data_IF_455194187191
#
_entry.id   IF_455194187191
#
_cell.length_a   1.000
_cell.length_b   1.000
_cell.length_c   1.000
_cell.angle_alpha   90.00
_cell.angle_beta   90.00
_cell.angle_gamma   90.00
#
_symmetry.space_group_name_H-M   'P 1'
#
loop_
_entity.id
_entity.type
_entity.pdbx_description
1 polymer ?
#
# COMPACT_ATOMS: atom_id res chain seq x y z
N UNK A 1 -18.00 7.94 21.36
CA UNK A 1 -17.83 6.81 20.18
C UNK A 1 -16.34 6.47 20.53
N UNK A 2 -16.08 5.14 20.92
CA UNK A 2 -14.78 4.40 20.54
C UNK A 2 -14.79 3.46 19.50
N UNK A 3 -13.86 4.39 18.37
CA UNK A 3 -13.33 3.74 17.24
C UNK A 3 -12.11 2.11 17.52
N UNK A 4 -12.85 1.22 17.75
CA UNK A 4 -12.25 0.11 18.17
C UNK A 4 -11.12 -0.40 16.59
N UNK A 5 -10.40 0.22 17.08
CA UNK A 5 -8.82 -0.22 15.67
C UNK A 5 -8.79 -1.92 16.44
N UNK A 6 -9.54 -2.79 15.68
CA UNK A 6 -8.89 -4.11 15.67
C UNK A 6 -7.47 -4.64 15.52
N UNK A 7 -6.66 -4.99 16.64
CA UNK A 7 -5.18 -5.89 16.27
C UNK A 7 -5.08 -6.37 15.14
N UNK A 8 -5.24 -6.88 14.00
CA UNK A 8 -4.67 -7.98 13.44
C UNK A 8 -3.31 -8.56 14.01
N UNK A 9 -3.42 -9.63 14.30
CA UNK A 9 -2.46 -10.32 14.54
C UNK A 9 -1.08 -10.30 13.87
N UNK A 10 -0.08 -10.22 14.50
CA UNK A 10 1.30 -10.11 13.97
C UNK A 10 1.81 -11.59 13.58
N UNK A 11 1.01 -12.22 12.80
CA UNK A 11 1.99 -13.01 11.96
C UNK A 11 3.19 -12.63 11.75
N UNK A 12 4.01 -13.06 11.37
CA UNK A 12 5.54 -12.98 11.42
C UNK A 12 6.20 -12.58 10.13
N UNK A 13 5.72 -11.10 10.09
CA UNK A 13 5.84 -10.22 8.85
C UNK A 13 6.53 -9.26 9.13
N UNK A 14 7.72 -9.47 8.77
CA UNK A 14 8.72 -8.34 8.49
C UNK A 14 8.26 -6.87 8.31
N UNK A 15 7.38 -6.82 7.40
CA UNK A 15 6.67 -5.54 7.14
C UNK A 15 5.97 -5.47 7.74
N UNK A 16 5.09 -3.62 7.52
CA UNK A 16 4.00 -3.34 7.81
C UNK A 16 3.05 -4.02 7.45
N UNK A 17 1.94 -3.79 7.46
CA UNK A 17 0.55 -3.82 6.35
C UNK A 17 0.72 -3.26 5.32
N UNK A 18 0.66 -3.82 4.32
CA UNK A 18 0.55 -3.30 2.53
C UNK A 18 -0.36 -2.02 2.19
N UNK A 19 -1.74 -1.76 3.41
CA UNK A 19 -2.60 -0.39 3.17
C UNK A 19 -1.55 0.55 3.57
N UNK A 20 -0.84 0.46 4.70
CA UNK A 20 -0.28 1.60 5.57
C UNK A 20 1.16 2.21 4.42
N UNK A 21 1.86 1.06 4.20
CA UNK A 21 3.10 1.07 3.43
C UNK A 21 2.53 1.78 2.05
N UNK A 22 1.23 1.47 1.68
CA UNK A 22 0.40 2.54 0.13
C UNK A 22 -0.03 3.10 0.84
N UNK A 23 -0.18 3.38 1.78
CA UNK A 23 -1.08 4.81 2.04
C UNK A 23 0.14 6.13 2.23
N UNK A 24 1.58 5.56 3.38
CA UNK A 24 2.56 6.20 3.46
C UNK A 24 3.00 6.54 2.15
N UNK A 25 3.25 5.53 0.78
CA UNK A 25 3.96 5.79 -0.08
C UNK A 25 3.19 7.27 -1.26
N UNK A 26 1.75 7.17 -1.00
CA UNK A 26 0.76 8.07 -1.87
C UNK A 26 0.85 9.33 -1.03
N UNK A 27 1.31 9.47 0.34
CA UNK A 27 0.92 10.27 0.93
C UNK A 27 2.43 11.73 0.97
N UNK A 28 3.87 10.07 0.83
CA UNK A 28 5.11 11.24 0.70
C UNK A 28 5.07 11.42 -0.94
N UNK A 29 4.76 10.50 -1.83
CA UNK A 29 5.07 10.77 -3.38
C UNK A 29 3.77 12.42 -3.70
N UNK A 30 2.80 12.81 -3.02
CA UNK A 30 2.00 13.74 -2.99
C UNK A 30 1.75 14.01 -5.21
N UNK A 31 1.32 12.59 -5.26
CA UNK A 31 1.02 12.93 -6.44
C UNK A 31 -0.34 13.42 -6.62
N UNK A 32 -0.73 14.38 -7.69
CA UNK A 32 -2.10 15.21 -7.89
C UNK A 32 -2.83 14.40 -8.43
N UNK A 33 -2.22 13.02 -9.47
CA UNK A 33 -3.26 12.06 -9.56
C UNK A 33 -3.28 11.08 -9.09
N UNK A 34 -2.60 11.13 -7.87
CA UNK A 34 -2.13 9.92 -7.20
C UNK A 34 -0.71 8.76 -8.02
N UNK A 35 -0.25 7.99 -7.45
CA UNK A 35 1.01 7.37 -7.36
C UNK A 35 0.92 6.38 -8.55
N UNK A 36 1.67 6.07 -8.96
CA UNK A 36 2.08 5.08 -9.63
C UNK A 36 1.91 3.41 -9.58
N UNK A 37 1.70 2.39 -9.62
CA UNK A 37 2.13 0.99 -8.94
C UNK A 37 3.25 1.26 -8.85
N UNK A 38 4.31 1.23 -10.01
CA UNK A 38 6.03 1.35 -9.94
C UNK A 38 6.25 2.10 -8.80
N UNK A 39 5.29 3.42 -8.51
CA UNK A 39 6.47 4.82 -7.72
C UNK A 39 6.06 4.07 -6.50
N UNK A 40 5.08 3.47 -5.99
CA UNK A 40 4.63 2.81 -4.78
C UNK A 40 5.27 1.88 -4.32
N UNK A 41 5.50 1.06 -5.46
CA UNK A 41 7.01 -0.06 -5.48
C UNK A 41 7.84 0.42 -5.58
N UNK A 42 8.66 1.27 -6.06
CA UNK A 42 9.72 1.85 -5.82
C UNK A 42 10.30 2.86 -3.92
N UNK A 43 8.97 2.84 -3.91
CA UNK A 43 8.89 3.89 -2.70
C UNK A 43 9.29 2.46 -1.54
N UNK A 44 8.35 1.83 -1.31
CA UNK A 44 8.07 0.76 -0.78
C UNK A 44 9.35 -0.37 -0.56
N UNK A 45 10.12 -0.24 -2.20
CA UNK A 45 11.05 -0.99 -1.96
C UNK A 45 12.56 -0.26 -1.07
N UNK A 46 12.56 1.20 -1.34
CA UNK A 46 13.39 2.05 -0.39
C UNK A 46 13.17 2.04 1.21
N UNK A 47 12.33 2.05 1.72
CA UNK A 47 11.83 1.55 2.62
C UNK A 47 11.74 0.66 3.70
N UNK A 48 11.55 -0.10 2.48
CA UNK A 48 11.10 -1.39 3.23
C UNK A 48 11.74 -2.53 2.62
N UNK A 49 13.34 -2.73 1.66
CA UNK A 49 14.48 -3.40 0.86
C UNK A 49 14.29 -4.81 1.80
N UNK A 50 14.64 -4.36 2.98
CA UNK A 50 15.13 -5.95 3.87
C UNK A 50 13.49 -6.44 4.36
N UNK A 51 13.02 -6.40 4.36
CA UNK A 51 11.75 -7.23 5.17
C UNK A 51 10.51 -7.57 3.76
N UNK A 52 11.14 -7.03 2.40
CA UNK A 52 10.36 -7.27 1.70
C UNK A 52 10.55 -8.93 0.96
N UNK A 53 9.38 -9.47 0.91
CA UNK A 53 9.64 -10.72 -0.01
C UNK A 53 10.41 -10.44 -1.61
N UNK A 54 11.07 -11.79 -2.32
CA UNK A 54 11.32 -11.63 -3.10
C UNK A 54 9.85 -11.30 -4.69
N UNK A 55 8.89 -11.73 -4.43
CA UNK A 55 7.26 -11.50 -5.20
C UNK A 55 6.68 -10.49 -4.63
N UNK A 56 6.94 -9.00 -3.67
CA UNK A 56 6.50 -8.12 -3.22
C UNK A 56 5.51 -7.26 -4.64
N UNK A 57 5.89 -7.46 -5.67
CA UNK A 57 5.70 -6.44 -7.00
C UNK A 57 4.37 -7.40 -6.90
N UNK A 58 4.30 -8.64 -7.06
CA UNK A 58 3.18 -9.33 -7.91
C UNK A 58 1.72 -9.34 -6.47
N UNK A 59 2.49 -9.31 -5.16
CA UNK A 59 1.79 -9.27 -3.88
C UNK A 59 0.70 -7.89 -3.93
N UNK A 60 1.97 -6.73 -3.99
CA UNK A 60 0.97 -5.15 -4.23
C UNK A 60 0.40 -4.95 -5.66
N UNK A 61 0.36 -5.57 -6.38
CA UNK A 61 -0.64 -5.67 -7.81
C UNK A 61 -1.46 -6.16 -7.04
N UNK A 62 -1.94 -7.11 -6.31
CA UNK A 62 -3.11 -7.93 -5.80
C UNK A 62 -3.45 -6.96 -5.11
N UNK A 63 -2.91 -6.83 -3.68
CA UNK A 63 -3.43 -5.23 -2.43
C UNK A 63 -3.91 -4.60 -3.57
N UNK A 64 -3.38 -3.89 -4.06
CA UNK A 64 -3.67 -2.64 -4.76
C UNK A 64 -4.97 -2.37 -5.19
N UNK A 65 -5.48 -3.76 -6.53
CA UNK A 65 -6.38 -4.38 -6.99
C UNK A 65 -8.04 -4.22 -5.55
N UNK A 66 -7.24 -5.21 -4.65
CA UNK A 66 -8.36 -5.56 -3.27
C UNK A 66 -8.79 -4.18 -2.96
N UNK A 67 -7.51 -3.32 -2.70
CA UNK A 67 -8.07 -1.94 -2.02
C UNK A 67 -9.23 -0.94 -2.71
N UNK A 68 -8.62 -1.05 -3.98
CA UNK A 68 -9.35 -0.66 -4.85
C UNK A 68 -11.13 -1.08 -5.15
N UNK A 69 -10.87 -2.84 -4.88
CA UNK A 69 -12.46 -3.09 -4.59
C UNK A 69 -13.21 -3.18 -3.08
N UNK A 70 -12.63 -2.54 -2.29
CA UNK A 70 -12.82 -2.12 -0.62
C UNK A 70 -13.41 -0.94 -0.24
N UNK A 71 -13.05 -0.02 -1.55
CA UNK A 71 -12.98 1.29 -1.54
C UNK A 71 -12.33 2.22 -1.21
N UNK A 72 -11.08 1.53 -0.80
CA UNK A 72 -10.48 2.17 -0.02
C UNK A 72 -8.84 3.31 -0.58
N UNK A 73 -8.94 2.82 -1.66
CA UNK A 73 -8.05 3.53 -2.86
C UNK A 73 -9.00 3.85 -4.06
N UNK A 74 -8.50 4.50 -5.15
CA UNK A 74 -9.47 4.94 -6.63
C UNK A 74 -8.11 4.76 -7.04
N UNK A 75 -8.96 4.29 -8.21
CA UNK A 75 -7.72 3.33 -9.64
C UNK A 75 -7.79 5.03 -10.13
N UNK A 76 -6.85 5.66 -10.24
CA UNK A 76 -6.96 6.78 -11.95
C UNK A 76 -6.40 6.48 -12.86
N UNK A 77 -6.88 5.91 -13.61
CA UNK A 77 -6.29 5.46 -15.71
C UNK A 77 -4.74 4.39 -14.47
N UNK A 78 -3.73 5.03 -14.88
CA UNK A 78 -2.64 3.71 -14.00
C UNK A 78 -2.44 4.25 -12.96
N UNK A 79 -2.77 5.05 -11.82
CA UNK A 79 -2.08 5.54 -10.60
C UNK A 79 -3.35 5.49 -9.90
N UNK A 80 -2.79 5.33 -8.60
CA UNK A 80 -3.55 5.02 -7.31
C UNK A 80 -3.99 5.77 -6.23
N UNK A 81 -4.89 6.59 -5.79
CA UNK A 81 -4.74 7.51 -4.60
C UNK A 81 -5.76 7.04 -3.88
N UNK A 82 -5.40 7.57 -2.18
CA UNK A 82 -6.19 7.34 -0.99
C UNK A 82 -7.59 7.83 -1.14
N UNK A 83 -8.65 7.42 -0.98
CA UNK A 83 -10.33 7.54 -1.05
C UNK A 83 -10.58 8.72 0.21
#
# INVERSE_FOLDING_TARGET
MAISKKPTNPSSTLHPPYLQMIGEAISLLKDRTGSSQQAIAKFIEDQYKSLLPPNFKKILSIQLKKFVKSEKLVKIKNSYKIS
#
